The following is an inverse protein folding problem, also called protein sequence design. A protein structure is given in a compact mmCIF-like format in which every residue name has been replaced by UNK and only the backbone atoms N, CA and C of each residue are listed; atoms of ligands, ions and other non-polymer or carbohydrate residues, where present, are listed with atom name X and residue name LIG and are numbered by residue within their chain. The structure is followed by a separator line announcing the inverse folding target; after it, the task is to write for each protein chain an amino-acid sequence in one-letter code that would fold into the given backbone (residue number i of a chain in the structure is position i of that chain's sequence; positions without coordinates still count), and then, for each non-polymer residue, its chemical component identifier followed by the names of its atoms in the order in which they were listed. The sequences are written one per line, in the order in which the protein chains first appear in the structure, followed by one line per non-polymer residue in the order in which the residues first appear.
data_IF_110979598618
#
_entry.id   IF_110979598618
#
_cell.length_a   1.000
_cell.length_b   1.000
_cell.length_c   1.000
_cell.angle_alpha   90.00
_cell.angle_beta   90.00
_cell.angle_gamma   90.00
#
_symmetry.space_group_name_H-M   'P 1'
#
loop_
_entity.id
_entity.type
_entity.pdbx_description
1 polymer ?
#
# COMPACT_ATOMS: atom_id res chain seq x y z
N UNK A 1 0.63 -9.34 21.18
CA UNK A 1 -0.11 -8.69 19.71
C UNK A 1 -1.76 -8.55 20.54
N UNK A 2 -2.22 -7.86 20.05
CA UNK A 2 -3.56 -7.11 20.67
C UNK A 2 -4.55 -7.44 20.32
N UNK A 3 -5.67 -7.64 21.30
CA UNK A 3 -6.29 -8.71 21.17
C UNK A 3 -7.79 -7.58 20.06
N UNK A 4 -7.36 -6.85 19.91
CA UNK A 4 -8.19 -6.00 18.80
C UNK A 4 -8.92 -6.70 17.05
N UNK A 5 -7.29 -7.28 16.54
CA UNK A 5 -7.88 -7.67 15.68
C UNK A 5 -8.78 -8.89 15.35
N UNK A 6 -9.18 -9.36 16.75
CA UNK A 6 -10.07 -10.30 16.52
C UNK A 6 -11.30 -9.77 16.59
N UNK A 7 -11.99 -8.86 16.71
CA UNK A 7 -13.20 -8.52 17.05
C UNK A 7 -13.96 -6.99 15.95
N UNK A 8 -13.03 -7.32 14.97
CA UNK A 8 -13.20 -6.09 14.07
C UNK A 8 -13.03 -4.33 14.40
N UNK A 9 -12.69 -4.10 15.15
CA UNK A 9 -12.44 -2.85 15.62
C UNK A 9 -11.21 -2.13 14.78
N UNK A 10 -11.14 -0.83 14.64
CA UNK A 10 -10.27 -0.56 14.27
C UNK A 10 -9.43 0.44 14.93
N UNK A 11 -8.09 -0.18 14.68
CA UNK A 11 -6.92 -0.05 15.22
C UNK A 11 -6.68 1.10 16.10
N UNK A 12 -7.18 1.69 17.19
CA UNK A 12 -6.57 3.02 17.15
C UNK A 12 -5.56 4.12 16.72
N UNK A 13 -5.46 5.04 16.06
CA UNK A 13 -4.55 6.10 15.29
C UNK A 13 -2.93 6.41 16.27
N UNK A 14 -3.38 5.90 17.23
CA UNK A 14 -1.81 5.97 17.97
C UNK A 14 -1.43 5.07 18.42
N UNK A 15 -1.63 3.66 18.15
CA UNK A 15 -1.36 2.66 17.74
C UNK A 15 -0.74 2.39 16.24
N UNK A 16 -1.43 2.59 15.42
CA UNK A 16 -1.11 2.59 13.99
C UNK A 16 0.66 3.63 13.91
N UNK A 17 0.36 4.67 14.22
CA UNK A 17 1.50 5.71 14.30
C UNK A 17 2.60 5.04 14.98
N UNK A 18 2.79 4.47 16.38
CA UNK A 18 3.98 3.87 17.39
C UNK A 18 4.59 3.07 16.19
N UNK A 19 3.38 1.66 15.56
CA UNK A 19 3.83 0.97 15.00
C UNK A 19 4.69 1.49 13.76
N UNK A 20 4.23 2.46 12.87
CA UNK A 20 5.03 2.88 11.73
C UNK A 20 6.28 3.52 12.27
N UNK A 21 5.93 4.32 13.54
CA UNK A 21 7.54 4.90 14.33
C UNK A 21 8.86 4.10 13.88
N UNK A 22 8.04 2.97 14.57
CA UNK A 22 9.06 1.82 15.51
C UNK A 22 9.67 1.30 13.72
N UNK A 23 8.73 0.88 12.76
CA UNK A 23 8.93 0.63 11.54
C UNK A 23 10.38 1.36 10.39
N UNK A 24 9.86 2.75 11.08
CA UNK A 24 10.78 3.71 10.26
C UNK A 24 11.94 3.79 10.52
N UNK A 25 11.81 3.68 11.68
CA UNK A 25 13.19 3.85 12.85
C UNK A 25 14.14 2.37 12.60
N UNK A 26 13.48 1.39 12.44
CA UNK A 26 14.47 0.33 12.33
C UNK A 26 15.01 0.20 11.08
N UNK A 27 14.16 0.74 10.02
CA UNK A 27 14.14 0.64 8.44
C UNK A 27 15.59 1.45 7.82
N UNK A 28 16.34 2.65 9.07
CA UNK A 28 17.63 3.25 8.97
C UNK A 28 18.52 2.08 8.80
N UNK A 29 18.49 1.09 9.55
CA UNK A 29 19.80 0.47 9.19
C UNK A 29 19.37 -0.91 8.63
N UNK A 30 18.64 -0.58 7.51
CA UNK A 30 18.14 -2.09 6.85
C UNK A 30 18.55 -1.06 4.93
N UNK A 31 18.68 0.14 5.17
CA UNK A 31 18.71 0.87 3.83
C UNK A 31 17.30 1.24 3.14
N UNK A 32 16.29 1.24 4.03
CA UNK A 32 15.02 1.66 3.37
C UNK A 32 13.49 0.47 4.32
N UNK A 33 12.31 0.56 3.31
CA UNK A 33 11.04 0.37 3.86
C UNK A 33 9.91 0.38 3.04
N UNK A 34 9.52 -1.11 2.36
CA UNK A 34 8.63 -1.30 2.10
C UNK A 34 7.26 -1.05 2.88
N UNK A 35 6.37 -0.55 2.36
CA UNK A 35 5.23 -0.38 3.15
C UNK A 35 4.04 -0.63 2.35
N UNK A 36 3.30 -1.87 2.60
CA UNK A 36 2.04 -2.70 2.32
C UNK A 36 0.81 -2.51 2.62
N UNK A 37 -0.22 -2.05 1.87
CA UNK A 37 -1.39 -2.29 2.88
C UNK A 37 -2.05 -0.94 3.42
N UNK A 38 -0.96 0.17 3.51
CA UNK A 38 -1.18 1.48 4.00
C UNK A 38 -0.25 2.56 3.39
N UNK A 39 -1.13 4.07 2.82
CA UNK A 39 -2.25 4.26 3.36
C UNK A 39 -3.10 4.25 2.52
N UNK A 40 -4.51 3.99 2.77
CA UNK A 40 -5.20 3.83 2.54
C UNK A 40 -6.67 5.22 2.19
N UNK A 41 -6.23 6.23 2.79
CA UNK A 41 -7.05 7.15 3.48
C UNK A 41 -6.31 8.35 3.21
N UNK A 42 -6.38 9.53 2.68
CA UNK A 42 -5.52 10.72 2.85
C UNK A 42 -5.41 10.93 4.53
N UNK A 43 -5.84 10.76 5.58
CA UNK A 43 -5.36 11.13 6.83
C UNK A 43 -4.22 10.04 7.34
N UNK A 44 -4.28 9.24 6.79
CA UNK A 44 -3.27 8.08 6.86
C UNK A 44 -1.75 8.70 5.99
N UNK A 45 -2.15 9.02 4.86
CA UNK A 45 -1.21 9.99 4.14
C UNK A 45 -0.27 11.14 4.71
N UNK A 46 -0.96 11.94 5.50
CA UNK A 46 -0.71 12.86 6.59
C UNK A 46 -0.03 11.99 7.51
N UNK A 47 -0.20 11.09 8.45
CA UNK A 47 -0.08 10.82 9.81
C UNK A 47 1.45 9.56 9.08
N UNK A 48 1.34 9.32 8.03
CA UNK A 48 2.50 8.50 7.86
C UNK A 48 3.64 9.53 6.98
N UNK A 49 3.48 10.40 6.39
CA UNK A 49 4.23 11.96 6.12
C UNK A 49 5.07 12.32 7.35
N UNK A 50 3.97 12.61 8.23
CA UNK A 50 4.42 13.08 10.03
C UNK A 50 5.56 12.31 10.25
N UNK A 51 5.01 10.76 10.62
CA UNK A 51 6.15 9.98 10.87
C UNK A 51 7.53 10.20 10.38
N UNK A 52 7.47 9.91 8.58
CA UNK A 52 8.57 9.83 8.49
C UNK A 52 9.68 11.44 8.50
N UNK A 53 8.75 12.26 8.73
CA UNK A 53 9.25 13.73 8.71
C UNK A 53 10.16 14.24 10.13
N UNK A 54 9.17 13.24 11.06
CA UNK A 54 10.28 13.07 12.93
C UNK A 54 11.34 12.27 12.41
N UNK A 55 11.75 11.47 11.41
CA UNK A 55 13.21 11.01 11.36
C UNK A 55 13.94 11.07 10.08
N UNK A 56 13.86 12.18 9.29
CA UNK A 56 14.36 13.02 8.79
C UNK A 56 14.03 11.99 7.22
N UNK A 57 12.90 11.39 6.97
CA UNK A 57 12.82 10.61 5.77
C UNK A 57 11.84 10.96 5.17
N UNK A 58 11.46 10.17 4.26
CA UNK A 58 10.13 10.56 3.01
C UNK A 58 9.59 9.72 1.93
N UNK A 59 8.71 9.56 1.76
CA UNK A 59 8.11 8.92 0.43
C UNK A 59 8.89 8.70 -0.56
N UNK A 60 10.21 8.29 -1.12
CA UNK A 60 10.76 8.36 -2.26
C UNK A 60 9.87 8.03 -3.13
N UNK A 61 8.95 6.89 -3.30
CA UNK A 61 7.99 5.93 -4.55
C UNK A 61 6.84 5.52 -4.22
N UNK A 62 6.02 5.43 -5.29
CA UNK A 62 4.92 4.44 -4.73
C UNK A 62 4.71 3.78 -5.87
N UNK A 63 4.06 2.63 -5.95
CA UNK A 63 3.97 1.68 -7.23
C UNK A 63 2.56 1.72 -6.72
N UNK A 64 1.60 2.14 -7.59
CA UNK A 64 0.40 1.51 -8.37
C UNK A 64 0.22 0.31 -9.34
N UNK A 65 -0.03 -0.68 -8.79
CA UNK A 65 -0.48 -1.71 -9.42
C UNK A 65 -2.04 -1.64 -10.37
N UNK A 66 -2.04 -0.84 -11.27
CA UNK A 66 -3.28 -0.78 -11.96
C UNK A 66 -3.96 -2.27 -12.44
N UNK A 67 -4.84 -2.76 -11.78
CA UNK A 67 -5.67 -3.75 -12.18
C UNK A 67 -6.99 -3.73 -12.87
N UNK A 68 -7.35 -4.14 -13.58
CA UNK A 68 -8.65 -3.81 -13.98
C UNK A 68 -9.82 -4.54 -13.25
N UNK A 69 -11.35 -3.74 -12.85
CA UNK A 69 -12.02 -4.35 -12.02
C UNK A 69 -12.14 -5.76 -12.15
N UNK A 70 -12.64 -6.32 -13.66
CA UNK A 70 -13.03 -7.51 -13.60
C UNK A 70 -11.80 -8.73 -13.34
N UNK A 71 -10.83 -8.26 -13.65
CA UNK A 71 -9.49 -9.26 -13.21
C UNK A 71 -9.46 -9.15 -11.74
N UNK A 72 -9.46 -8.03 -10.95
CA UNK A 72 -9.44 -7.71 -9.52
C UNK A 72 -10.64 -8.77 -9.19
N UNK A 73 -11.98 -8.87 -9.47
CA UNK A 73 -12.76 -9.61 -8.93
C UNK A 73 -12.55 -11.23 -9.26
N UNK A 74 -12.07 -11.06 -10.76
CA UNK A 74 -11.36 -12.50 -10.72
C UNK A 74 -10.93 -13.29 -9.81
N UNK A 75 -9.60 -12.46 -9.60
CA UNK A 75 -8.34 -13.13 -8.49
C UNK A 75 -8.78 -13.05 -7.02
N UNK A 76 -10.12 -12.14 -6.67
CA UNK A 76 -10.50 -12.38 -5.60
C UNK A 76 -11.47 -13.59 -5.13
N UNK A 77 -12.67 -14.11 -6.25
CA UNK A 77 -13.00 -14.88 -6.18
C UNK A 77 -12.54 -15.80 -6.27
N UNK A 78 -11.06 -16.15 -6.83
CA UNK A 78 -9.91 -17.43 -7.04
C UNK A 78 -9.68 -17.93 -5.84
N UNK A 79 -9.37 -16.65 -5.06
CA UNK A 79 -8.56 -17.08 -3.94
C UNK A 79 -9.60 -16.99 -3.03
N UNK A 80 -10.60 -16.73 -2.95
CA UNK A 80 -11.95 -17.50 -1.77
C UNK A 80 -11.93 -18.75 -1.84
N UNK A 81 -11.73 -19.60 -3.23
CA UNK A 81 -11.87 -20.78 -3.33
C UNK A 81 -10.53 -21.66 -2.45
N UNK A 82 -9.09 -21.06 -2.71
CA UNK A 82 -8.52 -21.80 -2.22
C UNK A 82 -7.92 -21.70 -0.70
N UNK A 83 -8.39 -19.90 -0.08
CA UNK A 83 -7.38 -19.83 1.32
C UNK A 83 -9.07 -19.36 2.02
N UNK A 84 -9.84 -20.02 1.80
CA UNK A 84 -11.70 -20.22 2.35
C UNK A 84 -11.21 -18.38 3.19
N UNK A 85 -11.00 -17.23 2.78
CA UNK A 85 -11.03 -16.37 3.76
C UNK A 85 -12.42 -16.01 3.68
N UNK A 86 -13.10 -15.44 4.63
CA UNK A 86 -14.11 -15.28 5.54
C UNK A 86 -14.57 -13.93 5.03
N UNK A 87 -13.29 -12.84 4.00
CA UNK A 87 -14.06 -11.64 3.45
C UNK A 87 -13.97 -11.34 2.14
N UNK A 88 -13.86 -12.45 1.44
CA UNK A 88 -13.61 -12.54 -0.02
C UNK A 88 -15.31 -13.11 -0.69
N UNK A 89 -16.17 -12.94 -0.03
CA UNK A 89 -17.74 -13.34 -0.70
C UNK A 89 -18.38 -12.09 -1.55
N UNK A 90 -18.68 -12.63 -2.19
CA UNK A 90 -19.39 -11.17 -3.41
C UNK A 90 -19.46 -9.99 -3.02
N UNK A 91 -20.28 -9.71 -1.70
CA UNK A 91 -21.26 -8.65 -1.17
C UNK A 91 -20.33 -7.94 -0.05
N UNK A 92 -18.66 -8.80 0.00
CA UNK A 92 -17.67 -7.85 0.35
C UNK A 92 -16.92 -7.45 -0.25
N UNK A 93 -16.87 -8.02 -1.30
CA UNK A 93 -15.83 -7.26 -2.91
C UNK A 93 -16.65 -6.12 -2.96
N UNK A 94 -18.09 -6.27 -3.22
CA UNK A 94 -18.63 -5.15 -3.51
C UNK A 94 -18.23 -3.75 -2.83
N UNK A 95 -18.62 -4.03 -1.75
CA UNK A 95 -18.47 -3.02 -0.55
C UNK A 95 -16.72 -2.72 -0.45
N UNK A 96 -15.74 -3.70 -0.54
CA UNK A 96 -14.30 -2.88 -0.91
C UNK A 96 -13.86 -2.69 -1.57
N UNK A 97 -14.50 -2.51 -2.87
CA UNK A 97 -14.44 -2.03 -4.30
C UNK A 97 -15.11 -0.44 -4.38
N UNK A 98 -15.87 -0.24 -3.55
CA UNK A 98 -16.59 1.16 -3.14
C UNK A 98 -15.85 1.57 -2.15
N UNK A 99 -15.29 1.20 -1.04
CA UNK A 99 -14.20 1.87 -0.48
C UNK A 99 -13.19 2.37 -0.68
N UNK A 100 -12.49 1.46 -1.58
CA UNK A 100 -11.62 1.43 -2.40
C UNK A 100 -11.43 2.48 -3.47
N UNK A 101 -12.54 3.15 -4.25
CA UNK A 101 -12.70 4.03 -4.92
C UNK A 101 -13.21 5.18 -4.77
N UNK A 102 -13.87 5.58 -3.14
CA UNK A 102 -13.97 6.43 -2.41
C UNK A 102 -13.05 6.99 -1.58
N UNK A 103 -12.28 5.93 -1.08
CA UNK A 103 -11.31 6.50 0.10
C UNK A 103 -9.59 6.45 -0.93
N UNK A 104 -9.06 5.61 -1.23
CA UNK A 104 -7.90 4.84 -1.25
C UNK A 104 -7.29 5.66 -3.34
N UNK A 105 -8.62 5.12 -4.32
CA UNK A 105 -8.17 6.55 -4.99
C UNK A 105 -7.80 7.26 -5.13
N UNK A 106 -8.47 8.43 -4.18
CA UNK A 106 -7.99 10.02 -4.32
C UNK A 106 -6.37 10.32 -3.97
N UNK A 107 -6.08 9.47 -3.18
CA UNK A 107 -4.84 9.36 -2.85
C UNK A 107 -4.04 9.66 -4.06
N UNK A 108 -4.29 8.66 -5.47
CA UNK A 108 -2.95 8.30 -5.94
C UNK A 108 -2.78 9.81 -6.95
N UNK A 109 -3.79 10.58 -6.60
CA UNK A 109 -3.38 12.49 -6.82
C UNK A 109 -2.78 12.89 -6.22
N UNK A 110 -2.60 12.95 -5.05
CA UNK A 110 -1.44 13.27 -4.16
C UNK A 110 -0.06 12.96 -4.70
N UNK A 111 0.07 11.91 -4.50
CA UNK A 111 1.20 11.12 -4.92
C UNK A 111 1.79 11.40 -6.46
N UNK A 112 1.07 11.65 -7.38
CA UNK A 112 1.35 12.26 -8.81
C UNK A 112 1.96 13.34 -8.68
N UNK A 113 1.13 14.26 -7.75
CA UNK A 113 1.31 15.54 -8.00
C UNK A 113 3.06 15.85 -7.10
N UNK A 114 3.55 14.98 -6.35
CA UNK A 114 4.56 14.86 -5.49
C UNK A 114 5.80 14.01 -5.98
N UNK A 115 5.25 13.35 -7.83
CA UNK A 115 6.25 12.81 -8.27
C UNK A 115 6.88 11.52 -8.02
N UNK A 116 5.66 10.71 -7.33
CA UNK A 116 6.62 9.92 -6.46
C UNK A 116 5.50 8.58 -7.16
N UNK A 117 4.84 8.79 -7.61
CA UNK A 117 3.60 7.37 -8.48
C UNK A 117 4.39 7.07 -9.78
N UNK A 118 4.88 5.91 -9.64
CA UNK A 118 4.51 4.52 -10.51
C UNK A 118 3.28 3.94 -10.91
N UNK A 119 2.71 4.05 -12.01
CA UNK A 119 1.79 2.60 -12.68
C UNK A 119 2.04 1.55 -13.56
N UNK A 120 2.21 0.63 -12.84
CA UNK A 120 2.03 -0.67 -13.67
C UNK A 120 0.91 -1.47 -13.95
N UNK A 121 0.70 -1.59 -15.19
CA UNK A 121 -0.37 -2.52 -15.58
C UNK A 121 -0.35 -3.89 -14.83
N UNK A 122 -1.18 -3.91 -13.90
CA UNK A 122 -1.46 -5.24 -12.96
C UNK A 122 -2.08 -6.76 -13.53
N UNK A 123 -2.76 -6.28 -15.04
CA UNK A 123 -3.29 -7.65 -15.68
C UNK A 123 -2.28 -8.34 -16.63
N UNK A 124 -0.71 -7.55 -16.23
CA UNK A 124 0.41 -8.70 -17.11
C UNK A 124 0.27 -9.70 -16.18
N UNK A 125 1.23 -10.82 -16.67
CA UNK A 125 2.30 -11.55 -15.76
C UNK A 125 2.80 -11.03 -14.79
N UNK A 126 2.95 -12.18 -13.77
CA UNK A 126 3.50 -12.18 -12.73
C UNK A 126 5.27 -11.36 -12.72
N UNK A 127 5.69 -12.30 -13.31
CA UNK A 127 7.30 -11.73 -13.89
C UNK A 127 7.24 -10.33 -14.78
N UNK A 128 6.30 -9.74 -15.32
CA UNK A 128 6.41 -9.21 -15.74
C UNK A 128 6.25 -7.55 -14.96
N UNK A 129 5.53 -7.68 -14.20
CA UNK A 129 4.95 -7.10 -13.47
C UNK A 129 6.18 -6.55 -12.10
N UNK A 130 6.67 -7.76 -11.63
CA UNK A 130 8.02 -7.67 -11.24
C UNK A 130 8.99 -7.31 -11.92
N UNK A 131 9.67 -7.53 -12.86
CA UNK A 131 10.68 -6.84 -13.92
C UNK A 131 10.40 -5.45 -13.83
N UNK A 132 8.67 -4.78 -13.68
CA UNK A 132 8.82 -3.31 -14.04
C UNK A 132 8.98 -3.00 -12.78
N UNK A 133 8.35 -3.42 -11.98
CA UNK A 133 8.99 -3.17 -10.01
C UNK A 133 10.07 -2.65 -9.75
N UNK A 134 10.91 -3.87 -9.53
CA UNK A 134 12.82 -3.80 -9.60
C UNK A 134 13.07 -3.06 -10.55
N UNK A 135 12.46 -2.45 -12.25
CA UNK A 135 13.46 -1.43 -12.56
C UNK A 135 13.14 -0.06 -12.32
N UNK A 136 11.84 0.52 -11.79
CA UNK A 136 10.95 1.17 -11.46
C UNK A 136 12.09 1.94 -9.92
N UNK A 137 12.50 0.74 -9.12
CA UNK A 137 13.07 0.92 -7.32
C UNK A 137 14.68 1.14 -7.92
N UNK A 138 15.11 0.30 -8.70
CA UNK A 138 16.45 0.37 -9.16
C UNK A 138 16.61 1.96 -9.98
N UNK A 139 16.08 2.73 -10.66
CA UNK A 139 16.04 4.12 -10.97
C UNK A 139 16.09 4.56 -10.50
N UNK A 140 15.34 4.34 -9.31
CA UNK A 140 15.59 5.31 -7.81
C UNK A 140 16.80 5.42 -7.17
N UNK A 141 17.37 4.13 -6.96
CA UNK A 141 18.39 4.18 -6.22
C UNK A 141 19.99 4.48 -7.07
N UNK A 142 19.97 4.46 -8.57
CA UNK A 142 20.57 5.38 -9.47
C UNK A 142 20.91 6.78 -9.03
N UNK A 143 19.55 7.39 -8.45
CA UNK A 143 19.57 8.84 -8.57
C UNK A 143 19.83 9.68 -6.92
N UNK A 144 20.42 8.38 -6.32
CA UNK A 144 20.75 8.65 -4.85
C UNK A 144 22.14 8.65 -4.93
N UNK A 145 22.63 8.14 -6.09
CA UNK A 145 24.24 7.94 -5.52
C UNK A 145 25.14 9.20 -6.41
N UNK A 146 24.70 10.35 -5.98
CA UNK A 146 25.45 11.91 -6.54
C UNK A 146 25.27 13.22 -5.26
#
# INVERSE_FOLDING_TARGET
MSKQLNKGLLVRNDIVNELLSEAVTKSISYGGIIIDGTPRRKSQVKALDEVLKKHNQKLDLVIFVDTSLPESKKRLLDRSKVEHRRDDTPEDIEVRIKIYKKDTLPILKEYAARNILKRVNGDLAVETIHIKIVKSVNTLKSKSTI
#
